data_IF_985896544947
#
_entry.id   IF_985896544947
#
_cell.length_a   1.000
_cell.length_b   1.000
_cell.length_c   1.000
_cell.angle_alpha   90.00
_cell.angle_beta   90.00
_cell.angle_gamma   90.00
#
_symmetry.space_group_name_H-M   'P 1'
#
loop_
_entity.id
_entity.type
_entity.pdbx_description
1 polymer ?
#
# COMPACT_ATOMS: atom_id res chain seq x y z
N UNK A 1 -7.45 4.87 1.59
CA UNK A 1 -8.29 3.57 1.65
C UNK A 1 -8.33 3.20 2.78
N UNK A 2 -9.13 2.82 3.38
CA UNK A 2 -9.19 1.87 4.63
C UNK A 2 -8.87 0.83 4.81
N UNK A 3 -8.93 0.04 3.69
CA UNK A 3 -8.09 -1.54 4.28
C UNK A 3 -6.18 -1.41 4.35
N UNK A 4 -6.10 -0.71 3.50
CA UNK A 4 -4.89 -0.38 2.88
C UNK A 4 -4.38 -0.23 4.44
N UNK A 5 -4.83 1.43 5.13
CA UNK A 5 -4.51 1.61 6.83
C UNK A 5 -4.27 0.57 7.24
N UNK A 6 -5.35 -0.07 7.57
CA UNK A 6 -6.16 -0.83 8.64
C UNK A 6 -5.08 -2.11 8.52
N UNK A 7 -4.28 -2.54 6.98
CA UNK A 7 -3.42 -3.44 7.41
C UNK A 7 -1.98 -3.21 7.89
N UNK A 8 -1.44 -2.21 7.29
CA UNK A 8 -0.54 -1.23 7.72
C UNK A 8 -0.10 -1.28 9.43
N UNK A 9 -1.41 -0.63 9.78
CA UNK A 9 -1.54 -0.66 11.07
C UNK A 9 -1.83 -1.94 11.61
N UNK A 10 -2.35 -3.08 11.25
CA UNK A 10 -1.91 -4.18 11.86
C UNK A 10 -0.39 -4.63 11.99
N UNK A 11 0.08 -4.70 10.90
CA UNK A 11 1.84 -4.76 11.25
C UNK A 11 2.22 -3.96 11.74
N UNK A 12 2.12 -2.94 11.54
CA UNK A 12 2.84 -1.63 13.27
C UNK A 12 2.85 -2.42 14.61
N UNK A 13 1.36 -2.62 14.44
CA UNK A 13 0.82 -2.98 15.60
C UNK A 13 1.44 -4.65 16.50
N UNK A 14 1.73 -5.54 15.63
CA UNK A 14 2.21 -7.20 15.79
C UNK A 14 3.67 -6.65 15.91
N UNK A 15 4.44 -5.82 15.49
CA UNK A 15 6.36 -5.42 15.63
C UNK A 15 6.77 -5.03 16.98
N UNK A 16 5.55 -4.03 17.42
CA UNK A 16 6.47 -2.75 18.39
C UNK A 16 5.22 -2.35 19.45
N UNK A 17 6.02 -3.13 20.64
CA UNK A 17 5.19 -2.15 21.82
C UNK A 17 5.04 -1.06 21.80
N UNK A 18 6.14 -0.05 21.47
CA UNK A 18 5.43 1.30 21.08
C UNK A 18 5.84 2.05 20.28
N UNK A 19 4.82 2.61 19.41
CA UNK A 19 4.88 3.53 18.15
C UNK A 19 4.01 4.43 18.01
N UNK A 20 4.22 6.00 18.52
CA UNK A 20 3.40 6.96 18.11
C UNK A 20 2.94 7.56 16.40
N UNK A 21 2.26 7.12 16.18
CA UNK A 21 1.89 7.63 14.61
C UNK A 21 1.77 9.47 14.46
N UNK A 22 2.45 9.68 14.35
CA UNK A 22 2.29 11.51 13.87
C UNK A 22 1.45 11.56 13.27
N UNK A 23 0.64 10.90 12.17
CA UNK A 23 -0.48 11.49 11.47
C UNK A 23 -0.57 10.09 10.46
N UNK A 24 -1.38 10.38 9.63
CA UNK A 24 -1.91 9.49 8.49
C UNK A 24 -1.83 10.55 7.15
N UNK A 25 -1.94 10.11 6.38
CA UNK A 25 -1.68 10.66 4.45
C UNK A 25 -2.71 10.17 3.75
N UNK A 26 -3.91 10.44 2.89
CA UNK A 26 -4.83 9.78 2.61
C UNK A 26 -4.56 9.87 1.02
N UNK A 27 -2.98 10.63 0.64
CA UNK A 27 -2.31 10.17 -0.83
C UNK A 27 -1.12 9.63 -1.15
N UNK A 28 -0.67 8.90 -1.51
CA UNK A 28 0.83 8.30 -1.71
C UNK A 28 1.80 9.65 -1.56
N UNK A 29 1.22 10.91 -2.46
CA UNK A 29 2.25 12.26 -2.75
C UNK A 29 2.10 12.86 -1.40
N UNK A 30 1.01 12.77 -0.80
CA UNK A 30 1.21 13.78 0.49
C UNK A 30 1.69 12.51 2.05
N UNK A 31 1.54 11.37 1.41
CA UNK A 31 2.50 10.74 2.35
C UNK A 31 4.06 10.56 2.34
N UNK A 32 4.23 11.44 1.33
CA UNK A 32 5.75 11.04 1.01
C UNK A 32 6.58 12.96 1.27
N UNK A 33 5.89 13.80 0.86
CA UNK A 33 6.33 14.83 0.76
C UNK A 33 6.30 15.14 2.52
N UNK A 34 5.42 14.42 3.65
CA UNK A 34 5.31 14.62 5.02
C UNK A 34 6.70 13.97 5.14
N UNK A 35 7.11 12.97 4.90
CA UNK A 35 8.40 12.28 5.24
C UNK A 35 9.90 12.84 4.89
N UNK A 36 9.66 13.57 3.36
CA UNK A 36 10.42 14.31 2.79
C UNK A 36 10.88 15.67 3.70
N UNK A 37 9.30 16.50 4.27
CA UNK A 37 9.96 17.58 5.48
C UNK A 37 9.94 17.24 6.48
N UNK A 38 10.48 16.06 6.69
CA UNK A 38 10.89 15.21 8.32
C UNK A 38 10.06 14.97 9.07
N UNK A 39 8.97 14.61 8.86
CA UNK A 39 7.46 14.69 9.62
C UNK A 39 8.08 13.46 10.70
N UNK A 40 8.69 12.21 9.59
CA UNK A 40 8.80 10.99 10.42
C UNK A 40 9.33 9.86 9.36
N UNK A 41 9.51 8.78 9.81
CA UNK A 41 9.64 7.84 8.95
C UNK A 41 8.33 7.36 8.31
N UNK A 42 7.80 6.38 7.49
CA UNK A 42 6.60 6.22 7.21
C UNK A 42 7.20 4.29 6.39
N UNK A 43 5.60 3.95 6.65
CA UNK A 43 5.81 2.40 6.22
C UNK A 43 5.02 2.46 4.75
N UNK A 44 5.44 1.97 3.87
CA UNK A 44 4.69 1.84 2.64
C UNK A 44 4.95 0.16 1.95
N UNK A 45 3.90 -0.18 0.98
CA UNK A 45 4.34 -0.99 0.10
C UNK A 45 5.34 -0.90 -0.47
N UNK A 46 6.30 -1.78 -1.07
CA UNK A 46 7.60 -1.31 -2.13
C UNK A 46 7.12 -0.91 -3.19
N UNK A 47 5.62 -1.17 -4.15
CA UNK A 47 5.16 -0.93 -5.33
C UNK A 47 5.42 0.55 -5.27
N UNK A 48 4.35 1.09 -4.24
CA UNK A 48 4.26 2.37 -4.06
C UNK A 48 5.55 3.07 -4.11
N UNK A 49 6.96 2.87 -3.44
CA UNK A 49 7.78 3.40 -3.26
C UNK A 49 8.83 3.18 -4.05
N UNK A 50 8.85 2.30 -5.20
CA UNK A 50 9.61 2.00 -6.37
C UNK A 50 8.85 3.42 -7.56
N UNK A 51 7.41 3.36 -7.64
CA UNK A 51 6.66 4.32 -8.14
C UNK A 51 6.96 6.10 -8.29
N UNK A 52 7.13 6.39 -7.09
CA UNK A 52 7.42 7.65 -6.38
C UNK A 52 9.26 8.30 -7.22
N UNK A 53 10.34 7.28 -7.41
CA UNK A 53 11.26 7.95 -8.14
C UNK A 53 11.80 9.37 -7.52
N UNK A 54 11.99 9.60 -5.95
CA UNK A 54 12.70 10.63 -5.49
C UNK A 54 13.66 10.41 -5.02
N UNK A 55 14.50 11.68 -5.15
CA UNK A 55 15.93 11.05 -4.51
C UNK A 55 16.40 11.64 -3.01
N UNK A 56 15.36 12.86 -2.69
CA UNK A 56 15.74 13.07 -1.29
C UNK A 56 14.82 12.37 -0.03
N UNK A 57 13.90 11.02 -0.56
CA UNK A 57 13.74 10.00 0.11
C UNK A 57 14.20 8.77 0.25
N UNK A 58 14.65 8.20 1.16
CA UNK A 58 15.39 6.81 1.06
C UNK A 58 13.91 5.36 1.49
N UNK A 59 14.28 4.70 0.63
CA UNK A 59 13.34 3.26 0.77
C UNK A 59 14.49 2.44 1.42
N UNK A 60 13.60 1.67 2.55
CA UNK A 60 14.68 0.66 3.43
C UNK A 60 13.84 -0.91 3.46
N UNK A 61 14.05 -1.90 2.86
CA UNK A 61 13.29 -2.72 3.24
C UNK A 61 12.98 -3.12 4.52
N UNK A 62 11.71 -3.80 5.17
CA UNK A 62 11.71 -4.17 6.37
C UNK A 62 12.49 -5.46 6.96
N UNK A 63 13.27 -5.86 8.09
CA UNK A 63 13.84 -7.15 8.14
C UNK A 63 12.99 -7.71 8.56
N UNK A 64 11.64 -8.03 8.99
CA UNK A 64 10.73 -8.61 8.49
C UNK A 64 9.76 -8.84 7.48
N UNK A 65 9.31 -10.02 7.37
CA UNK A 65 8.67 -10.59 6.33
C UNK A 65 7.06 -10.06 6.12
N UNK A 66 7.03 -9.19 5.84
CA UNK A 66 5.31 -8.73 5.56
C UNK A 66 4.96 -8.73 4.39
N UNK A 67 3.24 -8.64 4.26
CA UNK A 67 2.41 -9.02 3.18
C UNK A 67 1.24 -7.98 3.17
N UNK A 68 1.17 -6.94 2.23
CA UNK A 68 -0.24 -6.37 1.90
C UNK A 68 -0.76 -7.50 0.77
N UNK A 69 -2.13 -7.05 1.22
CA UNK A 69 -3.05 -8.01 0.59
C UNK A 69 -3.62 -7.01 -0.25
N UNK A 70 -4.03 -6.78 -1.87
CA UNK A 70 -4.63 -6.21 -2.53
C UNK A 70 -5.55 -6.77 -3.29
N UNK A 71 -6.68 -7.00 -3.01
CA UNK A 71 -7.97 -7.33 -3.79
C UNK A 71 -8.93 -6.52 -4.67
N UNK A 72 -9.17 -7.45 -6.03
CA UNK A 72 -9.71 -6.80 -6.92
C UNK A 72 -11.26 -6.57 -6.71
N UNK A 73 -12.09 -5.64 -6.37
CA UNK A 73 -13.56 -6.02 -5.92
C UNK A 73 -14.71 -5.21 -7.09
N UNK A 74 -15.22 -6.11 -7.41
CA UNK A 74 -16.39 -6.00 -8.54
C UNK A 74 -17.56 -7.02 -7.83
N UNK A 75 -18.70 -5.48 -8.47
CA UNK A 75 -19.87 -6.18 -8.39
C UNK A 75 -20.51 -7.70 -8.93
N UNK A 76 -20.40 -8.05 -7.90
CA UNK A 76 -21.78 -9.44 -8.41
C UNK A 76 -22.65 -9.36 -9.26
N UNK A 77 -22.46 -9.83 -10.48
CA UNK A 77 -23.37 -9.56 -11.82
C UNK A 77 -24.07 -11.32 -12.10
N UNK A 78 -25.26 -11.08 -12.42
CA UNK A 78 -26.39 -11.73 -12.84
C UNK A 78 -26.11 -12.78 -13.58
N UNK A 79 -25.29 -12.31 -14.68
CA UNK A 79 -24.84 -13.09 -16.22
C UNK A 79 -23.52 -12.62 -16.39
N UNK A 80 -22.26 -13.24 -15.66
CA UNK A 80 -21.13 -13.25 -15.41
C UNK A 80 -20.46 -12.08 -15.56
N UNK A 81 -19.20 -11.57 -15.55
CA UNK A 81 -18.46 -10.43 -15.90
C UNK A 81 -17.97 -9.63 -17.05
N UNK A 82 -18.24 -8.76 -17.56
CA UNK A 82 -17.95 -8.18 -19.00
C UNK A 82 -16.20 -8.69 -19.59
N UNK A 83 -16.34 -9.09 -20.58
CA UNK A 83 -14.73 -9.49 -21.15
C UNK A 83 -14.03 -8.57 -20.88
N UNK A 84 -13.64 -7.04 -20.91
CA UNK A 84 -13.13 -5.93 -20.56
C UNK A 84 -12.61 -6.87 -19.55
N UNK A 85 -13.64 -6.94 -17.94
CA UNK A 85 -13.02 -7.24 -17.05
C UNK A 85 -12.09 -8.39 -16.96
N UNK A 86 -12.69 -9.13 -17.21
CA UNK A 86 -12.23 -10.96 -17.72
C UNK A 86 -10.75 -10.26 -17.98
N UNK A 87 -10.35 -10.23 -19.05
CA UNK A 87 -9.36 -9.51 -19.57
C UNK A 87 -8.47 -9.36 -18.45
N UNK A 88 -9.27 -7.87 -18.16
CA UNK A 88 -8.51 -7.23 -16.63
C UNK A 88 -7.84 -8.51 -15.47
N UNK A 89 -8.52 -8.83 -15.15
CA UNK A 89 -8.58 -9.89 -14.37
C UNK A 89 -7.77 -10.99 -14.69
N UNK A 90 -7.19 -11.73 -15.62
CA UNK A 90 -6.70 -12.52 -16.37
C UNK A 90 -4.97 -11.83 -16.44
N UNK A 91 -5.02 -10.90 -16.85
CA UNK A 91 -3.92 -9.81 -16.56
C UNK A 91 -3.18 -9.80 -15.31
N UNK A 92 -4.10 -9.03 -14.59
CA UNK A 92 -3.09 -8.79 -13.32
C UNK A 92 -2.49 -9.86 -12.51
N UNK A 93 -3.27 -10.89 -12.56
CA UNK A 93 -3.08 -12.28 -12.05
C UNK A 93 -1.38 -12.79 -12.48
N UNK A 94 -1.25 -12.26 -13.56
CA UNK A 94 0.03 -12.49 -13.81
C UNK A 94 1.09 -11.75 -13.55
N UNK A 95 0.62 -10.67 -12.81
CA UNK A 95 1.53 -9.61 -12.75
C UNK A 95 1.75 -9.92 -10.48
N UNK A 96 1.00 -11.17 -10.35
CA UNK A 96 0.76 -10.97 -9.05
C UNK A 96 1.88 -12.18 -8.37
#
# INVERSE_FOLDING_TARGET
MPGLFRQMRTIVDKHKEQVTFAGAASTLSGYVIRIAAGAGVGLADAGHTWALQRDDVLAVPLAEEEHITTFVLHKHQRFGIAEPLQRFLAHIRTLS
#
